data_IF_082033587871
#
_entry.id   IF_082033587871
#
_cell.length_a   1.000
_cell.length_b   1.000
_cell.length_c   1.000
_cell.angle_alpha   90.00
_cell.angle_beta   90.00
_cell.angle_gamma   90.00
#
_symmetry.space_group_name_H-M   'P 1'
#
loop_
_entity.id
_entity.type
_entity.pdbx_description
1 polymer ?
#
# COMPACT_ATOMS: atom_id res chain seq x y z
N UNK A 1 -6.43 2.35 -5.55
CA UNK A 1 -6.34 3.56 -6.89
C UNK A 1 -5.23 4.13 -6.28
N UNK A 2 -4.93 4.25 -5.25
CA UNK A 2 -3.63 5.54 -4.62
C UNK A 2 -2.35 5.50 -5.77
N UNK A 3 -2.10 4.57 -6.18
CA UNK A 3 -1.06 5.20 -7.65
C UNK A 3 -1.17 4.72 -8.96
N UNK A 4 -2.01 5.47 -9.92
CA UNK A 4 -2.38 5.60 -11.14
C UNK A 4 -1.18 6.48 -11.88
N UNK A 5 -0.27 6.35 -12.76
CA UNK A 5 0.93 7.19 -13.40
C UNK A 5 1.86 7.65 -12.55
N UNK A 6 2.74 6.45 -12.60
CA UNK A 6 4.09 7.50 -13.33
C UNK A 6 5.19 6.32 -13.55
N UNK A 7 5.07 6.27 -15.07
CA UNK A 7 6.33 5.22 -15.75
C UNK A 7 7.43 5.99 -16.38
N UNK A 8 8.84 5.88 -15.31
CA UNK A 8 9.55 6.80 -15.85
C UNK A 8 10.77 6.16 -15.37
N UNK A 9 11.63 6.08 -16.69
CA UNK A 9 12.64 4.93 -17.15
C UNK A 9 14.06 5.02 -16.56
N UNK A 10 14.24 4.31 -15.56
CA UNK A 10 15.41 4.18 -14.98
C UNK A 10 17.40 3.92 -16.23
N UNK A 11 17.93 5.05 -15.42
CA UNK A 11 19.34 5.15 -15.29
C UNK A 11 20.35 3.97 -14.41
N UNK A 12 21.35 3.57 -14.83
CA UNK A 12 21.83 2.69 -13.48
C UNK A 12 22.47 3.75 -12.66
N UNK A 13 22.92 3.48 -11.59
CA UNK A 13 23.35 4.02 -10.67
C UNK A 13 24.93 3.31 -10.24
N UNK A 14 26.32 3.42 -10.30
CA UNK A 14 27.45 2.17 -9.90
C UNK A 14 27.37 2.52 -8.74
N UNK A 15 27.99 2.04 -7.66
CA UNK A 15 28.35 2.06 -6.60
C UNK A 15 29.77 1.52 -6.61
N UNK A 16 30.55 2.59 -5.61
CA UNK A 16 32.10 1.76 -5.81
C UNK A 16 32.45 1.44 -4.74
N UNK A 17 33.04 0.20 -4.14
CA UNK A 17 33.87 -0.63 -3.77
C UNK A 17 34.91 -0.08 -2.89
N UNK A 18 35.47 0.13 -1.75
CA UNK A 18 36.81 -0.10 -1.27
C UNK A 18 36.25 -0.09 0.75
N UNK A 19 36.75 -1.17 1.40
CA UNK A 19 38.09 -1.92 1.59
C UNK A 19 37.79 -2.91 3.24
N UNK A 20 38.32 -3.88 3.18
CA UNK A 20 38.57 -4.36 4.32
C UNK A 20 38.88 -5.76 4.18
N UNK A 21 39.97 -6.57 4.48
CA UNK A 21 40.76 -7.82 4.34
C UNK A 21 40.86 -8.75 5.52
N UNK A 22 41.21 -9.76 6.38
CA UNK A 22 42.10 -10.47 6.65
C UNK A 22 41.36 -11.78 6.98
N UNK A 23 42.19 -12.02 6.34
CA UNK A 23 42.38 -13.78 5.97
C UNK A 23 41.55 -15.30 6.56
N UNK A 24 41.92 -16.52 6.13
CA UNK A 24 41.26 -17.21 5.47
C UNK A 24 40.95 -18.99 6.13
N UNK A 25 40.24 -19.84 5.18
CA UNK A 25 39.95 -21.03 5.71
C UNK A 25 38.31 -21.69 5.84
N UNK A 26 37.72 -22.19 5.17
CA UNK A 26 37.31 -22.76 4.10
C UNK A 26 35.85 -23.19 3.70
N UNK A 27 35.24 -23.51 2.43
CA UNK A 27 33.95 -24.11 1.96
C UNK A 27 33.40 -22.47 1.70
N UNK A 28 33.42 -22.08 0.43
CA UNK A 28 32.71 -21.03 0.09
C UNK A 28 31.74 -22.24 -0.83
N UNK A 29 30.21 -22.17 -0.30
CA UNK A 29 29.13 -22.45 -1.25
C UNK A 29 28.51 -21.17 -2.15
N UNK A 30 29.44 -20.12 -2.78
CA UNK A 30 28.96 -19.39 -3.70
C UNK A 30 27.43 -19.39 -4.34
N UNK A 31 27.32 -20.79 -4.66
CA UNK A 31 25.72 -21.29 -4.72
C UNK A 31 24.84 -20.89 -4.10
N UNK A 32 24.93 -21.33 -2.18
CA UNK A 32 23.85 -20.56 -1.56
C UNK A 32 23.94 -19.35 -1.26
N UNK A 33 25.02 -18.56 -1.15
CA UNK A 33 25.27 -16.85 -1.04
C UNK A 33 24.68 -16.30 -2.27
N UNK A 34 24.55 -17.22 -3.20
CA UNK A 34 23.73 -16.72 -4.78
C UNK A 34 22.37 -16.61 -4.48
N UNK A 35 22.12 -17.68 -4.38
CA UNK A 35 20.81 -18.64 -4.73
C UNK A 35 20.30 -17.39 -3.02
N UNK A 36 20.51 -17.22 -1.74
CA UNK A 36 20.06 -16.75 -0.38
C UNK A 36 19.84 -15.28 -1.30
N UNK A 37 20.98 -14.61 -1.90
CA UNK A 37 20.97 -12.90 -2.35
C UNK A 37 19.81 -12.86 -3.65
N UNK A 38 19.65 -13.62 -4.09
CA UNK A 38 18.65 -13.79 -5.46
C UNK A 38 17.36 -14.10 -4.85
N UNK A 39 16.82 -14.92 -4.30
CA UNK A 39 15.23 -15.18 -2.84
C UNK A 39 15.32 -13.66 -2.12
N UNK A 40 16.78 -12.99 -1.25
CA UNK A 40 16.41 -12.31 -0.52
C UNK A 40 16.09 -10.95 -1.71
N UNK A 41 16.67 -10.53 -3.10
CA UNK A 41 16.49 -9.72 -3.76
C UNK A 41 15.03 -9.65 -4.34
N UNK A 42 14.54 -10.85 -4.46
CA UNK A 42 13.52 -11.63 -4.95
C UNK A 42 11.90 -10.57 -3.61
N UNK A 43 12.51 -11.62 -2.67
CA UNK A 43 11.36 -11.13 -1.48
C UNK A 43 11.56 -9.84 -1.30
N UNK A 44 12.80 -9.10 -1.36
CA UNK A 44 12.73 -7.54 -1.54
C UNK A 44 11.86 -7.14 -2.01
N UNK A 45 12.25 -7.57 -3.70
CA UNK A 45 11.33 -6.58 -4.63
C UNK A 45 9.73 -6.99 -4.79
N UNK A 46 9.59 -8.29 -4.20
CA UNK A 46 8.14 -8.20 -4.01
C UNK A 46 7.28 -7.70 -2.70
N UNK A 47 8.19 -7.25 -1.59
CA UNK A 47 7.69 -6.88 0.05
C UNK A 47 7.64 -5.53 -0.29
N UNK A 48 8.03 -4.65 -1.68
CA UNK A 48 8.49 -3.32 -1.42
C UNK A 48 9.52 -3.01 -0.71
N UNK A 49 10.19 -3.94 -0.08
CA UNK A 49 11.45 -3.05 0.82
C UNK A 49 12.50 -3.15 0.21
N UNK A 50 12.24 -3.38 -1.54
CA UNK A 50 12.98 -2.21 -2.67
C UNK A 50 12.81 -0.84 -2.37
N UNK A 51 12.61 -0.28 -1.40
CA UNK A 51 12.78 1.22 -0.92
C UNK A 51 13.93 1.61 -0.59
N UNK A 52 14.58 1.73 -1.89
CA UNK A 52 16.20 2.68 -1.93
C UNK A 52 15.36 4.06 -1.57
N UNK A 53 14.39 4.46 -0.87
CA UNK A 53 13.80 5.72 -0.87
C UNK A 53 13.08 6.48 0.35
N UNK A 54 12.91 4.97 1.20
CA UNK A 54 12.20 5.71 2.46
C UNK A 54 13.35 5.13 3.86
N UNK A 55 13.75 6.11 4.20
CA UNK A 55 14.73 5.61 5.65
C UNK A 55 13.78 5.19 6.80
N UNK A 56 13.05 3.46 6.63
CA UNK A 56 12.73 2.77 7.68
C UNK A 56 13.34 2.16 8.80
N UNK A 57 14.89 1.88 8.42
CA UNK A 57 15.81 1.39 9.43
C UNK A 57 15.85 2.42 10.81
N UNK A 58 16.14 3.99 10.19
CA UNK A 58 16.45 5.05 11.25
C UNK A 58 15.91 6.09 11.19
N UNK A 59 14.52 6.28 11.26
CA UNK A 59 13.87 7.49 11.57
C UNK A 59 14.11 8.63 12.24
N UNK A 60 14.33 9.54 12.24
CA UNK A 60 14.89 10.51 12.96
C UNK A 60 14.00 11.31 13.34
N UNK A 61 13.78 10.73 14.98
CA UNK A 61 12.93 10.99 15.88
C UNK A 61 11.65 11.70 15.77
N UNK A 62 10.99 11.26 14.27
CA UNK A 62 9.67 11.28 13.97
C UNK A 62 9.10 10.56 13.45
N UNK A 63 8.01 9.56 14.09
CA UNK A 63 7.45 8.33 13.99
C UNK A 63 6.45 7.94 13.55
N UNK A 64 6.12 9.60 12.42
CA UNK A 64 5.28 9.85 11.45
C UNK A 64 4.00 9.99 11.55
N UNK A 65 2.94 9.60 10.87
CA UNK A 65 1.84 9.43 11.06
C UNK A 65 1.14 8.93 12.46
N UNK A 66 1.58 7.95 12.88
CA UNK A 66 0.76 6.99 13.35
C UNK A 66 2.28 6.16 14.96
N UNK A 67 3.29 5.93 14.41
CA UNK A 67 4.44 5.39 15.04
C UNK A 67 4.37 4.44 15.54
N UNK A 68 5.56 3.33 16.24
CA UNK A 68 5.53 2.04 16.48
C UNK A 68 4.22 1.09 17.22
N UNK A 69 3.66 2.22 18.20
CA UNK A 69 2.89 1.60 18.84
C UNK A 69 1.41 1.16 18.26
N UNK A 70 1.38 1.62 16.84
CA UNK A 70 0.27 1.96 16.41
C UNK A 70 -0.67 0.58 15.98
N UNK A 71 -1.81 0.22 15.81
CA UNK A 71 -2.33 -0.97 15.44
C UNK A 71 -1.63 -1.08 13.33
N UNK A 72 -2.18 -0.35 12.94
CA UNK A 72 -1.95 -0.11 11.18
C UNK A 72 0.00 -0.45 11.09
N UNK A 73 0.54 -0.56 11.81
CA UNK A 73 2.12 -1.34 12.47
C UNK A 73 2.30 -2.30 12.41
N UNK A 74 1.26 -3.52 13.32
CA UNK A 74 1.18 -4.40 13.50
C UNK A 74 0.57 -4.93 11.71
N UNK A 75 -0.83 -4.33 11.80
CA UNK A 75 -1.42 -5.31 10.58
C UNK A 75 -0.58 -4.92 9.16
N UNK A 76 0.06 -4.23 8.98
CA UNK A 76 0.78 -3.59 7.66
C UNK A 76 2.17 -4.31 7.51
N UNK A 77 2.90 -5.10 8.79
CA UNK A 77 3.84 -5.52 9.31
C UNK A 77 3.82 -6.80 8.92
N UNK A 78 3.05 -7.54 8.07
CA UNK A 78 3.02 -9.50 7.77
C UNK A 78 3.05 -9.13 6.12
N UNK A 79 3.98 -9.00 5.25
CA UNK A 79 4.23 -8.80 3.98
C UNK A 79 3.07 -9.98 2.94
N UNK A 80 3.02 -11.50 3.62
CA UNK A 80 2.24 -12.43 2.99
C UNK A 80 0.68 -11.97 3.13
N UNK A 81 0.51 -11.67 4.76
CA UNK A 81 -1.00 -10.75 4.54
C UNK A 81 -1.22 -10.04 3.85
N UNK A 82 -0.39 -8.69 3.39
CA UNK A 82 -0.27 -7.87 3.07
C UNK A 82 -0.68 -8.00 1.26
N UNK A 83 0.24 -9.05 0.75
CA UNK A 83 -0.35 -9.13 -0.74
C UNK A 83 -1.54 -10.05 -0.96
N UNK A 84 -1.95 -10.89 -0.09
CA UNK A 84 -2.93 -11.47 0.08
C UNK A 84 -3.93 -10.24 -0.10
N UNK A 85 -4.42 -9.68 0.90
CA UNK A 85 -4.73 -8.19 1.15
C UNK A 85 -5.16 -7.36 -0.19
N UNK A 86 -3.81 -7.20 -0.27
CA UNK A 86 -3.62 -6.16 -1.56
C UNK A 86 -4.49 -6.68 -2.46
N UNK A 87 -4.02 -8.35 -3.32
CA UNK A 87 -4.93 -8.62 -4.11
C UNK A 87 -5.98 -8.69 -3.66
N UNK A 88 -6.92 -9.24 -2.69
CA UNK A 88 -8.56 -8.75 -2.42
C UNK A 88 -8.82 -7.64 -2.68
N UNK A 89 -8.04 -6.61 -2.40
CA UNK A 89 -8.37 -4.70 -2.13
C UNK A 89 -8.61 -4.68 -3.97
N UNK A 90 -7.67 -5.25 -4.51
CA UNK A 90 -8.11 -4.39 -5.89
C UNK A 90 -9.20 -5.56 -6.90
N UNK A 91 -9.47 -6.60 -6.46
CA UNK A 91 -10.91 -7.09 -7.41
C UNK A 91 -11.94 -6.38 -6.24
N UNK A 92 -11.94 -6.20 -4.64
CA UNK A 92 -12.95 -5.78 -4.37
C UNK A 92 -13.43 -4.42 -4.71
N UNK A 93 -12.20 -3.66 -4.67
CA UNK A 93 -12.25 -2.35 -5.64
C UNK A 93 -13.06 -1.68 -7.04
N UNK A 94 -12.69 -3.26 -7.68
CA UNK A 94 -13.34 -3.22 -9.40
C UNK A 94 -14.62 -3.39 -9.32
N UNK A 95 -15.00 -3.82 -8.25
CA UNK A 95 -16.85 -3.93 -8.08
C UNK A 95 -17.52 -2.94 -8.43
N UNK A 96 -16.70 -1.50 -8.31
CA UNK A 96 -17.82 -0.09 -8.40
C UNK A 96 -17.77 -0.06 -9.63
N UNK A 97 -18.64 0.91 -10.53
CA UNK A 97 -18.58 0.88 -12.07
C UNK A 97 -17.95 1.95 -12.21
N UNK A 98 -17.72 3.10 -11.63
CA UNK A 98 -16.86 4.29 -12.08
C UNK A 98 -15.54 3.93 -11.09
N UNK A 99 -15.09 3.18 -10.50
CA UNK A 99 -13.57 2.69 -9.84
C UNK A 99 -12.73 1.92 -10.66
N UNK A 100 -13.71 0.76 -11.83
CA UNK A 100 -13.39 0.36 -12.29
C UNK A 100 -13.48 0.82 -13.72
N UNK A 101 -14.38 2.16 -13.86
CA UNK A 101 -13.78 2.83 -15.76
C UNK A 101 -12.58 3.43 -15.72
N UNK A 102 -12.48 4.02 -13.93
CA UNK A 102 -11.11 4.60 -13.66
C UNK A 102 -9.88 3.92 -13.89
N UNK A 103 -10.07 2.58 -13.23
CA UNK A 103 -9.11 1.35 -13.41
C UNK A 103 -8.79 1.10 -15.18
N UNK A 104 -10.20 1.15 -16.04
CA UNK A 104 -9.81 0.51 -17.20
C UNK A 104 -9.13 0.82 -18.19
N UNK A 105 -9.39 3.37 -17.81
CA UNK A 105 -8.83 4.02 -19.04
C UNK A 105 -7.35 4.65 -18.44
N UNK A 106 -7.24 4.11 -16.86
CA UNK A 106 -5.98 5.07 -16.69
C UNK A 106 -4.75 4.17 -15.69
N UNK A 107 -5.54 2.92 -16.02
CA UNK A 107 -4.37 1.86 -15.25
C UNK A 107 -3.43 0.66 -15.79
N UNK A 108 -2.16 0.45 -16.03
CA UNK A 108 -1.85 -0.23 -16.18
C UNK A 108 -1.50 -1.57 -15.45
N UNK A 109 -2.63 -1.63 -14.38
CA UNK A 109 -3.28 -3.07 -14.19
C UNK A 109 -3.06 -4.42 -14.82
N UNK A 110 -3.73 -4.46 -16.22
CA UNK A 110 -3.62 -5.64 -17.05
C UNK A 110 -2.12 -5.93 -17.92
N UNK A 111 -1.42 -4.67 -17.89
CA UNK A 111 -0.24 -5.13 -18.63
C UNK A 111 1.05 -4.95 -17.42
N UNK A 112 1.24 -4.74 -16.13
CA UNK A 112 1.67 -4.61 -15.21
C UNK A 112 1.27 -4.62 -13.48
N UNK A 113 0.75 -5.60 -13.10
CA UNK A 113 -0.42 -5.87 -11.76
C UNK A 113 0.93 -5.74 -10.73
N UNK A 114 1.77 -6.25 -10.95
CA UNK A 114 3.24 -6.51 -9.89
C UNK A 114 3.40 -5.17 -9.62
N UNK A 115 4.09 -4.14 -10.85
CA UNK A 115 4.49 -2.72 -10.47
C UNK A 115 3.26 -2.10 -9.83
N UNK A 116 1.41 -2.25 -10.09
CA UNK A 116 1.00 -1.86 -9.43
C UNK A 116 0.68 -2.45 -8.04
N UNK A 117 0.71 -3.51 -8.00
CA UNK A 117 1.21 -3.46 -6.32
C UNK A 117 2.12 -3.03 -5.64
N UNK A 118 3.25 -2.86 -6.29
CA UNK A 118 4.33 -2.34 -5.99
C UNK A 118 4.21 -0.93 -5.39
N UNK A 119 3.76 -0.20 -6.10
CA UNK A 119 3.52 1.13 -5.91
C UNK A 119 2.25 1.55 -4.91
N UNK A 120 1.29 0.74 -5.12
CA UNK A 120 0.34 0.59 -4.11
C UNK A 120 1.23 0.38 -2.39
N UNK A 121 2.25 -0.70 -2.36
CA UNK A 121 3.01 -0.92 -1.44
C UNK A 121 3.80 0.40 -0.73
N UNK A 122 4.06 1.29 -1.59
CA UNK A 122 5.22 2.15 -1.02
C UNK A 122 4.35 3.10 -0.94
N UNK A 123 3.00 3.56 -1.35
CA UNK A 123 2.27 4.43 -0.46
C UNK A 123 1.61 4.36 0.70
N UNK A 124 1.39 2.86 1.21
CA UNK A 124 1.05 2.49 2.36
C UNK A 124 2.04 2.58 3.07
N UNK A 125 3.25 1.66 2.73
CA UNK A 125 4.75 1.68 3.47
C UNK A 125 4.91 2.98 4.22
N UNK A 126 4.75 4.52 3.26
CA UNK A 126 4.90 5.73 2.95
C UNK A 126 4.62 6.24 4.06
N UNK A 127 3.12 5.80 4.25
CA UNK A 127 2.53 6.48 4.82
C UNK A 127 2.17 6.29 6.43
N UNK A 128 2.60 4.80 6.36
CA UNK A 128 2.33 4.08 7.64
C UNK A 128 4.04 4.07 8.40
N UNK A 129 4.86 4.07 8.18
CA UNK A 129 6.23 3.74 8.78
C UNK A 129 7.35 5.37 8.23
N UNK A 130 6.88 5.85 7.11
CA UNK A 130 7.87 6.98 7.05
C UNK A 130 7.10 8.11 8.01
N UNK A 131 8.32 9.26 7.56
CA UNK A 131 8.45 10.62 8.31
C UNK A 131 7.05 11.18 8.36
N UNK A 132 7.00 12.14 9.00
CA UNK A 132 5.64 13.07 8.82
C UNK A 132 5.56 13.93 7.52
N UNK A 133 6.65 14.17 7.50
CA UNK A 133 7.13 14.73 5.99
C UNK A 133 7.15 14.05 4.42
N UNK A 134 7.88 12.67 4.79
CA UNK A 134 7.30 11.63 3.69
C UNK A 134 6.18 11.41 3.40
N UNK A 135 5.36 11.24 4.66
CA UNK A 135 3.93 10.94 4.40
C UNK A 135 3.02 11.91 3.68
N UNK A 136 3.79 13.02 4.41
CA UNK A 136 2.54 14.09 3.59
C UNK A 136 2.38 14.17 2.27
N UNK A 137 4.30 14.15 1.91
CA UNK A 137 4.36 14.64 0.35
C UNK A 137 3.85 13.59 -0.10
N UNK A 138 3.73 12.05 0.08
CA UNK A 138 3.19 11.35 -0.87
C UNK A 138 1.81 11.26 -0.90
N UNK A 139 0.96 11.58 0.38
CA UNK A 139 -0.33 12.22 0.17
C UNK A 139 -0.76 13.49 -0.88
N UNK A 140 0.13 14.49 -0.89
CA UNK A 140 -0.23 15.20 -1.73
C UNK A 140 -0.17 15.34 -3.12
N UNK A 141 1.55 14.40 -3.43
CA UNK A 141 0.89 14.36 -4.68
C UNK A 141 0.65 12.56 -5.38
N UNK A 142 0.17 11.88 -4.17
CA UNK A 142 -1.38 11.02 -4.92
C UNK A 142 -2.73 12.28 -5.12
N UNK A 143 -2.69 12.74 -4.22
CA UNK A 143 -3.78 13.74 -4.43
C UNK A 143 -4.09 14.35 -5.61
N UNK A 144 -2.66 15.31 -5.69
CA UNK A 144 -2.25 15.36 -7.25
C UNK A 144 -2.95 14.76 -8.69
N UNK A 145 -2.35 13.76 -7.88
CA UNK A 145 -2.45 12.82 -9.46
C UNK A 145 -4.10 12.35 -9.70
N UNK A 146 -4.75 12.23 -8.40
CA UNK A 146 -6.26 12.11 -8.40
C UNK A 146 -7.40 13.19 -9.07
N UNK A 147 -6.35 14.41 -8.61
CA UNK A 147 -7.18 15.35 -9.61
C UNK A 147 -7.20 15.01 -10.92
N UNK A 148 -5.96 14.96 -11.87
CA UNK A 148 -5.97 14.81 -13.04
C UNK A 148 -6.83 13.41 -13.73
N UNK A 149 -6.99 12.41 -13.11
CA UNK A 149 -8.06 11.46 -13.51
C UNK A 149 -9.26 11.39 -13.42
N UNK A 150 -9.83 11.96 -14.61
CA UNK A 150 -11.15 11.89 -14.75
C UNK A 150 -11.66 11.40 -16.28
N UNK A 151 -12.75 10.85 -16.47
CA UNK A 151 -13.45 10.31 -17.51
C UNK A 151 -15.21 10.37 -17.33
N UNK A 152 -15.15 9.38 -17.89
CA UNK A 152 -16.92 9.30 -18.55
C UNK A 152 -16.88 7.35 -18.47
N UNK A 153 -17.52 6.97 -17.71
CA UNK A 153 -17.98 5.53 -17.53
C UNK A 153 -19.12 5.25 -19.04
N UNK A 154 -18.75 4.02 -19.23
CA UNK A 154 -20.01 3.55 -20.06
C UNK A 154 -21.53 3.52 -20.66
N UNK A 155 -21.68 3.96 -18.92
CA UNK A 155 -23.23 3.96 -18.42
C UNK A 155 -23.30 5.52 -18.86
N UNK A 156 -22.66 6.68 -19.66
CA UNK A 156 -22.49 7.90 -19.83
C UNK A 156 -22.28 8.85 -18.09
N UNK A 157 -21.89 8.05 -17.13
CA UNK A 157 -21.94 8.63 -15.72
C UNK A 157 -20.51 9.06 -15.90
N UNK A 158 -20.85 10.92 -15.43
CA UNK A 158 -18.73 11.00 -14.99
C UNK A 158 -18.32 10.43 -13.86
N UNK A 159 -17.15 10.08 -13.78
CA UNK A 159 -16.08 10.18 -13.02
C UNK A 159 -15.00 10.47 -12.69
N UNK A 160 -14.52 10.94 -11.52
CA UNK A 160 -13.34 11.44 -10.89
C UNK A 160 -12.48 10.18 -10.21
N UNK A 161 -11.27 10.40 -10.18
CA UNK A 161 -10.75 9.67 -9.13
C UNK A 161 -10.61 10.44 -7.78
N UNK A 162 -10.65 11.91 -7.66
CA UNK A 162 -11.11 12.71 -6.61
C UNK A 162 -12.42 12.95 -6.03
N UNK A 163 -13.55 12.02 -6.44
CA UNK A 163 -14.70 11.67 -5.93
C UNK A 163 -14.36 11.30 -4.27
N UNK A 164 -14.71 12.13 -3.56
CA UNK A 164 -14.80 12.04 -1.97
C UNK A 164 -15.40 10.73 -1.67
N UNK A 165 -16.64 10.22 -2.37
CA UNK A 165 -17.45 8.92 -1.86
C UNK A 165 -16.67 7.62 -2.81
N UNK A 166 -16.03 7.75 -3.85
CA UNK A 166 -15.26 6.84 -4.48
C UNK A 166 -14.38 6.92 -3.76
N UNK A 167 -13.64 7.69 -3.07
CA UNK A 167 -12.49 7.49 -2.34
C UNK A 167 -13.00 6.56 -1.37
N UNK A 168 -13.81 7.23 -0.66
CA UNK A 168 -14.38 6.11 1.11
C UNK A 168 -14.49 4.63 0.11
N UNK A 169 -15.24 4.24 -0.81
CA UNK A 169 -15.70 2.81 -1.47
C UNK A 169 -13.99 2.19 -1.46
N UNK A 170 -12.76 3.02 -2.24
CA UNK A 170 -11.57 2.72 -2.56
C UNK A 170 -10.88 1.94 -1.04
N UNK A 171 -11.13 3.35 -0.31
CA UNK A 171 -10.05 3.00 1.38
C UNK A 171 -10.99 1.63 1.44
N UNK A 172 -12.71 1.53 1.87
CA UNK A 172 -13.40 0.64 2.77
C UNK A 172 -12.52 -0.82 2.34
N UNK A 173 -12.36 -0.89 1.11
CA UNK A 173 -11.97 -2.09 0.16
C UNK A 173 -10.42 -2.22 0.86
N UNK A 174 -9.97 -1.24 0.29
CA UNK A 174 -8.40 -1.39 1.01
C UNK A 174 -8.29 -2.41 2.28
N UNK A 175 -8.85 -1.45 3.18
CA UNK A 175 -8.44 -1.78 4.46
C UNK A 175 -9.52 -2.44 4.81
N UNK A 176 -10.66 -3.18 4.59
CA UNK A 176 -10.95 -4.64 5.18
C UNK A 176 -10.49 -5.37 4.58
N UNK A 177 -10.23 -5.47 3.40
CA UNK A 177 -9.59 -6.86 2.98
C UNK A 177 -7.73 -7.36 3.74
N UNK A 178 -7.29 -5.50 3.57
CA UNK A 178 -5.96 -5.76 4.75
C UNK A 178 -5.71 -6.56 6.03
N UNK A 179 -6.90 -6.25 6.77
CA UNK A 179 -7.39 -6.53 8.29
C UNK A 179 -7.82 -8.27 7.86
N UNK A 180 -8.74 -8.30 7.12
CA UNK A 180 -9.15 -9.86 7.15
C UNK A 180 -7.89 -10.81 6.55
N UNK A 181 -7.17 -10.45 5.58
CA UNK A 181 -6.07 -10.75 5.81
C UNK A 181 -5.05 -11.40 6.60
N UNK A 182 -4.43 -10.24 7.65
CA UNK A 182 -4.05 -10.10 8.54
C UNK A 182 -4.76 -11.16 9.33
N UNK A 183 -6.05 -11.48 9.91
CA UNK A 183 -6.73 -11.67 10.25
C UNK A 183 -6.43 -13.52 10.32
N UNK A 184 -6.81 -13.83 8.94
CA UNK A 184 -7.11 -15.29 8.08
C UNK A 184 -5.67 -15.82 8.59
N UNK A 185 -4.48 -15.00 8.44
CA UNK A 185 -3.28 -15.91 7.92
C UNK A 185 -2.21 -15.23 8.99
N UNK A 186 -2.05 -14.28 9.40
CA UNK A 186 -0.80 -13.62 10.60
C UNK A 186 -1.56 -13.95 12.33
N UNK A 187 -2.60 -12.96 12.67
CA UNK A 187 -3.07 -12.94 14.01
C UNK A 187 -4.10 -13.02 13.77
N UNK A 188 -5.31 -14.31 13.84
CA UNK A 188 -6.57 -14.48 13.99
C UNK A 188 -7.12 -14.15 15.17
N UNK A 189 -6.51 -14.20 16.17
CA UNK A 189 -6.91 -13.79 18.01
C UNK A 189 -6.94 -12.16 18.25
N UNK A 190 -6.51 -11.44 16.95
CA UNK A 190 -6.37 -9.89 16.92
C UNK A 190 -7.97 -9.82 17.47
N UNK A 191 -7.71 -8.50 19.09
CA UNK A 191 -8.98 -8.08 19.61
C UNK A 191 -10.07 -7.29 18.91
N UNK A 192 -11.09 -7.21 19.20
CA UNK A 192 -12.17 -6.66 18.68
C UNK A 192 -12.28 -5.04 18.29
N UNK A 193 -11.50 -4.90 19.42
CA UNK A 193 -10.78 -3.33 19.90
C UNK A 193 -9.76 -2.80 19.19
N UNK A 194 -9.08 -3.58 18.55
CA UNK A 194 -7.93 -2.98 18.17
C UNK A 194 -8.08 -2.79 16.38
N UNK A 195 -8.96 -3.90 16.31
CA UNK A 195 -9.77 -3.63 14.69
C UNK A 195 -10.54 -2.80 14.59
N UNK A 196 -11.12 -2.30 15.70
CA UNK A 196 -11.76 -0.80 15.41
C UNK A 196 -10.80 -0.02 15.54
N UNK A 197 -9.70 0.20 16.40
CA UNK A 197 -8.17 1.13 16.03
C UNK A 197 -7.52 1.24 15.21
N UNK A 198 -7.28 0.16 14.19
CA UNK A 198 -6.80 -0.33 12.68
C UNK A 198 -7.50 0.52 11.64
N UNK A 199 -9.04 0.51 11.87
CA UNK A 199 -10.07 1.46 10.81
C UNK A 199 -10.63 3.02 11.37
N UNK A 200 -10.07 3.39 12.97
CA UNK A 200 -9.74 4.43 13.43
C UNK A 200 -8.52 4.86 12.86
N UNK A 201 -7.40 4.60 12.82
CA UNK A 201 -6.18 5.09 12.53
C UNK A 201 -5.57 5.29 11.28
N UNK A 202 -6.01 4.84 10.24
CA UNK A 202 -6.03 4.53 8.69
C UNK A 202 -7.32 5.30 8.12
N UNK A 203 -8.20 5.57 8.59
CA UNK A 203 -9.41 6.45 7.93
C UNK A 203 -8.78 8.35 7.78
N UNK A 204 -8.08 8.52 9.11
CA UNK A 204 -6.99 9.72 8.32
C UNK A 204 -6.13 9.85 7.35
N UNK A 205 -5.60 8.80 6.78
CA UNK A 205 -4.74 8.89 5.41
C UNK A 205 -6.16 8.66 4.32
N UNK A 206 -7.04 8.52 4.49
CA UNK A 206 -8.41 8.34 3.20
C UNK A 206 -8.69 10.24 3.34
N UNK A 207 -9.21 10.68 4.72
CA UNK A 207 -9.24 11.53 4.98
C UNK A 207 -8.47 12.71 4.16
N UNK A 208 -6.90 12.50 4.48
CA UNK A 208 -6.31 13.52 4.38
C UNK A 208 -6.14 13.31 2.45
N UNK A 209 -6.72 12.20 1.98
CA UNK A 209 -6.84 12.75 0.19
C UNK A 209 -7.95 12.93 0.23
N UNK A 210 -8.81 13.50 0.65
CA UNK A 210 -10.37 13.99 0.03
C UNK A 210 -11.50 13.15 0.46
N UNK A 211 -11.27 12.02 1.15
CA UNK A 211 -12.54 11.11 1.62
C UNK A 211 -13.19 11.71 2.35
N UNK A 212 -14.83 11.10 2.75
CA UNK A 212 -15.41 11.85 3.42
C UNK A 212 -16.72 10.52 3.89
N UNK A 213 -17.44 10.98 5.26
CA UNK A 213 -17.89 10.06 5.92
C UNK A 213 -17.18 8.60 6.00
N UNK A 214 -15.90 8.98 6.62
CA UNK A 214 -15.02 7.50 6.56
C UNK A 214 -15.09 6.47 7.53
N UNK A 215 -16.01 5.26 7.36
CA UNK A 215 -16.11 4.63 8.69
C UNK A 215 -14.37 4.18 9.44
N UNK A 216 -14.96 4.08 10.52
CA UNK A 216 -13.61 4.15 11.62
C UNK A 216 -13.87 2.78 12.68
N UNK A 217 -14.94 2.04 12.25
CA UNK A 217 -14.59 0.75 13.24
C UNK A 217 -15.90 -0.84 12.06
N UNK A 218 -15.16 -1.66 12.78
CA UNK A 218 -15.86 -3.05 11.99
C UNK A 218 -16.72 -2.96 11.95
N UNK A 219 -17.91 -2.42 12.74
CA UNK A 219 -19.73 -2.09 12.60
C UNK A 219 -19.80 -0.93 11.29
N UNK A 220 -19.42 -0.14 11.40
CA UNK A 220 -19.46 0.87 10.23
C UNK A 220 -18.81 0.47 9.12
N UNK A 221 -17.91 -0.74 9.10
CA UNK A 221 -17.31 -1.22 7.82
C UNK A 221 -18.47 -1.86 7.30
N UNK A 222 -18.73 -2.91 8.43
CA UNK A 222 -19.57 -3.96 7.72
C UNK A 222 -21.25 -3.28 7.46
N UNK A 223 -21.96 -2.07 7.82
CA UNK A 223 -22.71 -1.20 7.43
C UNK A 223 -23.00 -0.66 5.98
N UNK A 224 -21.52 -0.24 5.74
CA UNK A 224 -20.89 0.42 4.46
C UNK A 224 -21.31 -0.66 3.44
N UNK A 225 -20.31 -1.63 3.71
CA UNK A 225 -19.99 -2.66 2.64
C UNK A 225 -22.03 -3.18 2.04
N UNK A 226 -22.59 -3.22 3.44
CA UNK A 226 -24.02 -3.61 3.48
C UNK A 226 -25.04 -2.88 2.49
N UNK A 227 -24.80 -1.69 2.49
CA UNK A 227 -25.48 -0.70 1.98
C UNK A 227 -25.06 -0.90 0.59
N UNK A 228 -23.78 -1.10 0.27
CA UNK A 228 -23.52 -1.05 -1.00
C UNK A 228 -23.84 -1.80 -2.15
N UNK A 229 -24.51 -3.14 -1.75
CA UNK A 229 -24.86 -4.48 -1.78
C UNK A 229 -26.07 -4.02 -2.38
N UNK A 230 -26.87 -3.06 -1.88
CA UNK A 230 -28.59 -2.83 -1.95
C UNK A 230 -29.14 -3.93 -0.92
#
# INVERSE_FOLDING_TARGET
MYILLVGAKHRPIRYRKSLFAVLPFPMHEPDMEFIRTRIETQVISLTGLALGQLDLENPKGDPGLFGPQAVCWEVHGDFASMLVGGISALMLQALHPLALAGIWDHSSLRQDMLGRLRRTGQFLSGTTYGSTQDANWLIDKVRAIHLQVTGTAPDGRPYAASDPDLLTWVHVAEVSSFLAAHLRYHNPAMSPVDQDRYYAETALVAERLGARHVPRCRQAIADYLANIRG
#
